data_IF_860080406802
#
_entry.id   IF_860080406802
#
_cell.length_a   1.000
_cell.length_b   1.000
_cell.length_c   1.000
_cell.angle_alpha   90.00
_cell.angle_beta   90.00
_cell.angle_gamma   90.00
#
_symmetry.space_group_name_H-M   'P 1'
#
loop_
_entity.id
_entity.type
_entity.pdbx_description
1 polymer ?
#
# COMPACT_ATOMS: atom_id res chain seq x y z
N UNK A 1 -23.49 -19.52 -37.90
CA UNK A 1 -24.32 -19.49 -37.06
C UNK A 1 -23.60 -19.91 -35.92
N UNK A 2 -22.42 -20.62 -35.87
CA UNK A 2 -22.43 -21.75 -34.72
C UNK A 2 -20.95 -21.14 -34.17
N UNK A 3 -20.09 -20.50 -35.05
CA UNK A 3 -18.96 -19.65 -34.18
C UNK A 3 -19.60 -18.43 -33.80
N UNK A 4 -20.16 -17.86 -34.24
CA UNK A 4 -20.43 -16.12 -34.01
C UNK A 4 -20.83 -16.64 -32.69
N UNK A 5 -22.07 -17.86 -31.83
CA UNK A 5 -22.35 -17.78 -30.88
C UNK A 5 -21.11 -18.13 -29.65
N UNK A 6 -20.42 -18.50 -30.18
CA UNK A 6 -19.33 -18.96 -29.41
C UNK A 6 -18.09 -17.57 -29.04
N UNK A 7 -18.07 -16.79 -30.26
CA UNK A 7 -17.53 -15.33 -30.23
C UNK A 7 -18.01 -14.47 -29.24
N UNK A 8 -19.82 -14.42 -29.28
CA UNK A 8 -19.96 -13.58 -28.64
C UNK A 8 -20.20 -14.04 -26.92
N UNK A 9 -20.18 -15.07 -26.78
CA UNK A 9 -19.95 -15.56 -25.08
C UNK A 9 -18.43 -15.52 -24.86
N UNK A 10 -17.53 -15.81 -25.16
CA UNK A 10 -16.10 -15.56 -24.98
C UNK A 10 -16.44 -13.80 -24.96
N UNK A 11 -16.88 -13.11 -25.59
CA UNK A 11 -16.28 -11.15 -25.49
C UNK A 11 -17.50 -11.08 -24.00
N UNK A 12 -18.72 -11.28 -23.54
CA UNK A 12 -19.41 -11.27 -22.52
C UNK A 12 -18.78 -11.87 -20.79
N UNK A 13 -17.88 -12.94 -21.31
CA UNK A 13 -17.22 -13.28 -20.09
C UNK A 13 -15.90 -12.49 -19.94
N UNK A 14 -15.17 -11.82 -20.79
CA UNK A 14 -13.90 -11.39 -21.24
C UNK A 14 -14.30 -9.88 -20.18
N UNK A 15 -15.73 -8.84 -20.61
CA UNK A 15 -15.97 -7.98 -20.04
C UNK A 15 -16.95 -7.87 -18.64
N UNK A 16 -17.39 -9.07 -18.47
CA UNK A 16 -17.04 -9.72 -17.02
C UNK A 16 -16.30 -9.40 -15.96
N UNK A 17 -14.91 -10.02 -16.42
CA UNK A 17 -13.88 -9.94 -15.58
C UNK A 17 -13.25 -8.46 -15.69
N UNK A 18 -13.60 -7.41 -16.03
CA UNK A 18 -13.91 -6.21 -16.32
C UNK A 18 -13.52 -5.36 -14.72
N UNK A 19 -14.83 -6.31 -14.22
CA UNK A 19 -15.40 -5.37 -12.92
C UNK A 19 -14.94 -6.23 -11.97
N UNK A 20 -14.10 -6.64 -11.98
CA UNK A 20 -13.85 -7.05 -10.63
C UNK A 20 -12.08 -6.72 -9.35
N UNK A 21 -11.71 -5.94 -10.52
CA UNK A 21 -10.48 -4.95 -10.22
C UNK A 21 -11.07 -3.86 -9.65
N UNK A 22 -10.82 -3.90 -8.25
CA UNK A 22 -11.45 -2.68 -7.04
C UNK A 22 -13.32 -2.67 -6.32
N UNK A 23 -12.95 -4.28 -6.17
CA UNK A 23 -13.79 -4.58 -4.72
C UNK A 23 -13.26 -4.23 -3.79
N UNK A 24 -12.53 -3.27 -3.56
CA UNK A 24 -11.97 -3.10 -2.05
C UNK A 24 -13.14 -2.53 -1.51
N UNK A 25 -13.91 -3.13 -0.80
CA UNK A 25 -15.15 -2.31 -0.03
C UNK A 25 -14.79 -1.56 1.24
N UNK A 26 -12.85 -1.43 1.50
CA UNK A 26 -13.19 -0.87 2.40
C UNK A 26 -13.14 0.89 2.56
N UNK A 27 -13.46 1.60 4.01
CA UNK A 27 -13.09 3.00 3.13
C UNK A 27 -12.08 3.38 2.86
N UNK A 28 -11.73 4.72 2.33
CA UNK A 28 -11.03 5.44 1.31
C UNK A 28 -10.16 6.32 2.55
N UNK A 29 -10.03 5.26 3.74
CA UNK A 29 -9.51 5.98 4.68
C UNK A 29 -8.06 5.79 4.28
N UNK A 30 -7.44 6.82 5.39
CA UNK A 30 -4.97 6.48 5.05
C UNK A 30 -4.67 5.68 4.76
N UNK A 31 -4.35 5.36 3.37
CA UNK A 31 -3.74 4.34 3.43
C UNK A 31 -2.45 3.89 4.48
N UNK A 32 -2.92 2.66 5.08
CA UNK A 32 -2.48 2.19 6.70
C UNK A 32 -1.27 0.86 5.60
N UNK A 33 0.09 1.40 6.14
CA UNK A 33 1.50 0.46 5.57
C UNK A 33 1.90 0.36 6.50
N UNK A 34 2.52 -1.28 6.26
CA UNK A 34 3.73 -1.65 7.43
C UNK A 34 4.81 -2.49 6.39
N UNK A 35 6.09 -2.17 6.91
CA UNK A 35 6.74 -2.45 6.63
C UNK A 35 8.20 -2.50 7.43
N UNK A 36 9.23 -3.06 6.60
CA UNK A 36 10.96 -2.74 7.07
C UNK A 36 11.41 -1.44 6.94
N UNK A 37 12.20 -0.18 7.77
CA UNK A 37 12.79 0.80 7.66
C UNK A 37 13.67 1.12 7.80
N UNK A 38 14.56 1.80 7.47
CA UNK A 38 16.15 2.31 8.26
C UNK A 38 15.40 3.31 8.88
N UNK A 39 15.91 3.16 10.48
CA UNK A 39 15.62 4.08 11.63
C UNK A 39 17.11 5.85 11.26
N UNK A 40 16.42 6.88 11.23
CA UNK A 40 17.43 7.60 11.22
C UNK A 40 17.03 8.86 12.46
N UNK A 41 18.38 9.49 13.30
CA UNK A 41 18.33 10.18 14.14
C UNK A 41 18.36 11.74 12.98
N UNK A 42 17.79 12.62 12.87
CA UNK A 42 17.58 13.99 12.53
C UNK A 42 17.39 15.05 13.97
N UNK A 43 18.61 15.49 14.39
CA UNK A 43 18.77 16.56 15.39
C UNK A 43 18.28 16.06 17.16
N UNK A 44 18.19 14.66 16.93
CA UNK A 44 17.23 14.30 18.65
C UNK A 44 16.12 13.59 18.02
N UNK A 45 15.32 14.12 17.24
CA UNK A 45 14.53 13.57 16.65
C UNK A 45 14.44 11.81 15.60
N UNK A 46 13.15 11.12 15.87
CA UNK A 46 13.58 9.96 15.31
C UNK A 46 12.47 10.06 13.73
N UNK A 47 13.27 9.77 12.48
CA UNK A 47 12.35 9.45 11.54
C UNK A 47 12.74 8.59 10.63
N UNK A 48 12.04 8.17 9.40
CA UNK A 48 11.69 6.80 9.06
C UNK A 48 12.38 6.84 7.79
N UNK A 49 13.18 5.84 6.89
CA UNK A 49 13.01 5.86 5.50
C UNK A 49 13.18 4.26 5.16
N UNK A 50 12.09 4.28 4.06
CA UNK A 50 11.49 3.01 3.45
C UNK A 50 12.50 3.07 2.48
N UNK A 51 12.34 1.58 1.66
CA UNK A 51 12.99 0.68 0.88
C UNK A 51 12.78 1.47 -0.52
N UNK A 52 12.17 2.49 -0.97
CA UNK A 52 12.37 3.24 -2.00
C UNK A 52 13.37 4.71 -1.75
N UNK A 53 13.16 5.10 -0.92
CA UNK A 53 14.29 6.17 -0.20
C UNK A 53 12.92 7.21 0.07
N UNK A 54 12.18 7.03 0.67
CA UNK A 54 11.23 8.16 1.03
C UNK A 54 11.39 7.96 2.82
N UNK A 55 11.54 9.42 2.89
CA UNK A 55 11.11 9.82 4.64
C UNK A 55 9.95 10.06 5.25
N UNK A 56 9.51 9.53 6.14
CA UNK A 56 8.55 8.91 6.66
C UNK A 56 9.15 9.95 7.88
N UNK A 57 8.27 11.16 8.48
CA UNK A 57 8.29 11.94 9.41
C UNK A 57 6.84 11.46 10.68
N UNK A 58 7.45 10.85 11.55
CA UNK A 58 5.95 10.51 12.56
C UNK A 58 5.55 12.05 13.19
N UNK A 59 4.24 11.97 12.73
CA UNK A 59 3.55 13.25 13.53
C UNK A 59 2.94 13.04 15.02
N UNK A 60 3.24 11.72 15.33
CA UNK A 60 2.61 11.40 16.87
C UNK A 60 3.02 12.32 17.89
N UNK A 61 2.18 12.68 19.12
CA UNK A 61 1.94 13.32 19.94
C UNK A 61 3.47 13.04 20.78
N UNK A 62 3.32 12.01 21.40
CA UNK A 62 4.38 11.40 21.97
C UNK A 62 5.61 10.95 21.01
N UNK A 63 6.72 11.57 21.22
CA UNK A 63 8.10 11.46 20.58
C UNK A 63 8.37 10.05 20.57
N UNK A 64 8.95 9.82 19.09
CA UNK A 64 9.19 8.32 19.39
C UNK A 64 10.41 7.97 19.94
N UNK A 65 10.73 7.18 20.64
CA UNK A 65 12.67 7.15 21.30
C UNK A 65 13.07 6.14 20.91
N UNK A 66 12.91 5.10 19.64
CA UNK A 66 13.06 4.14 19.13
C UNK A 66 15.07 4.18 18.96
N UNK A 67 16.18 3.56 19.79
CA UNK A 67 17.20 3.63 19.75
C UNK A 67 17.19 2.42 18.91
N UNK A 68 17.64 2.16 17.57
CA UNK A 68 17.93 0.53 16.60
C UNK A 68 18.27 1.41 15.13
N UNK A 69 18.68 0.62 14.27
CA UNK A 69 19.49 1.13 12.89
C UNK A 69 18.39 1.00 11.91
N UNK A 70 17.24 -0.08 11.78
CA UNK A 70 16.38 -0.46 11.48
C UNK A 70 15.05 -0.77 12.37
N UNK A 71 13.87 -0.76 11.67
CA UNK A 71 12.79 -0.97 12.69
C UNK A 71 11.41 -2.00 11.14
N UNK A 72 10.29 -2.60 12.48
CA UNK A 72 8.93 -2.94 11.32
C UNK A 72 8.07 -2.26 11.97
N UNK A 73 8.09 -1.15 11.21
CA UNK A 73 7.05 -0.07 11.34
C UNK A 73 5.29 -0.27 10.98
N UNK A 74 4.37 0.11 11.36
CA UNK A 74 3.25 0.13 11.05
C UNK A 74 2.55 2.06 11.22
N UNK A 75 1.96 2.60 10.08
CA UNK A 75 1.34 3.53 10.10
C UNK A 75 0.14 3.61 8.76
#
# INVERSE_FOLDING_TARGET
MKQLKLMVLTLTLLMGTMFTSCMDSGESGPQQWAGVVKVNDRMGYVTFTDAAGTELIPTNTIPVTLNARMAYIYC
#
